data_IF_198044488188
#
_entry.id   IF_198044488188
#
_cell.length_a   1.000
_cell.length_b   1.000
_cell.length_c   1.000
_cell.angle_alpha   90.00
_cell.angle_beta   90.00
_cell.angle_gamma   90.00
#
_symmetry.space_group_name_H-M   'P 1'
#
loop_
_entity.id
_entity.type
_entity.pdbx_description
1 polymer ?
#
# COMPACT_ATOMS: atom_id res chain seq x y z
N UNK A 1 -9.78 61.87 -59.04
CA UNK A 1 -9.89 61.86 -57.35
C UNK A 1 -9.63 60.63 -56.96
N UNK A 2 -9.07 59.95 -56.29
CA UNK A 2 -9.05 58.57 -55.54
C UNK A 2 -9.26 58.85 -53.88
N UNK A 3 -9.87 57.85 -53.65
CA UNK A 3 -10.60 57.66 -52.71
C UNK A 3 -9.71 56.05 -52.32
N UNK A 4 -8.45 56.47 -51.01
CA UNK A 4 -7.54 55.14 -50.71
C UNK A 4 -8.55 54.83 -49.21
N UNK A 5 -9.43 53.66 -49.06
CA UNK A 5 -10.02 53.25 -47.93
C UNK A 5 -8.89 52.26 -47.82
N UNK A 6 -8.87 52.87 -46.55
CA UNK A 6 -7.28 52.62 -45.15
C UNK A 6 -8.14 51.25 -44.45
N UNK A 7 -8.22 50.07 -45.05
CA UNK A 7 -8.35 48.76 -43.97
C UNK A 7 -7.38 48.80 -42.90
N UNK A 8 -8.07 48.90 -41.55
CA UNK A 8 -7.67 48.69 -40.20
C UNK A 8 -7.32 47.54 -40.44
N UNK A 9 -6.84 46.61 -40.40
CA UNK A 9 -6.56 45.39 -39.45
C UNK A 9 -6.43 45.71 -38.05
N UNK A 10 -7.55 45.02 -37.57
CA UNK A 10 -7.85 45.11 -36.04
C UNK A 10 -7.13 43.31 -36.00
N UNK A 11 -5.92 43.33 -35.35
CA UNK A 11 -5.33 42.11 -34.80
C UNK A 11 -5.85 42.07 -33.55
N UNK A 12 -6.95 40.82 -33.25
CA UNK A 12 -7.33 40.78 -32.17
C UNK A 12 -6.29 39.64 -31.87
N UNK A 13 -5.51 40.11 -30.82
CA UNK A 13 -4.41 39.35 -30.27
C UNK A 13 -5.76 38.40 -29.26
N UNK A 14 -5.74 37.71 -29.57
CA UNK A 14 -6.67 35.86 -28.65
C UNK A 14 -5.55 35.69 -27.48
N UNK A 15 -5.35 36.25 -26.39
CA UNK A 15 -4.16 35.53 -25.67
C UNK A 15 -5.10 34.45 -25.21
N UNK A 16 -5.45 33.49 -25.88
CA UNK A 16 -5.54 32.20 -24.74
C UNK A 16 -4.66 32.20 -23.99
N UNK A 17 -5.15 32.36 -22.78
CA UNK A 17 -4.88 31.90 -21.64
C UNK A 17 -5.24 30.28 -21.87
N UNK A 18 -4.26 29.66 -21.92
CA UNK A 18 -4.04 28.33 -21.84
C UNK A 18 -3.55 28.34 -20.19
N UNK A 19 -4.91 28.16 -19.32
CA UNK A 19 -4.43 27.63 -17.87
C UNK A 19 -3.75 26.57 -18.11
N UNK A 20 -2.87 26.46 -17.77
CA UNK A 20 -1.97 25.24 -17.38
C UNK A 20 -3.15 24.82 -15.96
N UNK A 21 -4.44 23.87 -16.39
CA UNK A 21 -4.40 22.80 -15.27
C UNK A 21 -3.49 22.08 -14.62
N UNK A 22 -2.50 22.09 -14.51
CA UNK A 22 -2.18 21.15 -13.72
C UNK A 22 -3.00 20.79 -12.77
N UNK A 23 -3.29 19.76 -13.29
CA UNK A 23 -4.18 18.55 -12.24
C UNK A 23 -3.15 18.45 -10.96
N UNK A 24 -3.75 18.63 -9.83
CA UNK A 24 -2.71 19.00 -8.61
C UNK A 24 -2.35 17.63 -8.60
N UNK A 25 -1.47 16.84 -8.99
CA UNK A 25 -1.17 15.34 -8.66
C UNK A 25 -1.76 14.60 -7.32
N UNK A 26 -2.46 14.42 -7.69
CA UNK A 26 -3.34 13.94 -6.33
C UNK A 26 -2.28 12.82 -5.46
N UNK A 27 -1.90 13.24 -4.06
CA UNK A 27 -1.00 12.36 -4.08
C UNK A 27 -1.54 10.67 -3.46
N UNK A 28 -0.41 10.00 -3.54
CA UNK A 28 -1.13 8.09 -3.23
C UNK A 28 -1.73 7.75 -2.44
N UNK A 29 -2.91 7.26 -2.30
CA UNK A 29 -3.74 7.03 -1.16
C UNK A 29 -3.38 5.75 -0.67
N UNK A 30 -2.85 5.90 0.86
CA UNK A 30 -2.00 4.12 1.06
C UNK A 30 -3.21 3.99 2.32
N UNK A 31 -4.01 2.61 1.88
CA UNK A 31 -4.93 2.17 3.19
C UNK A 31 -4.47 1.12 4.12
N UNK A 32 -3.80 1.31 5.69
CA UNK A 32 -3.14 0.23 6.71
C UNK A 32 -4.43 -0.18 6.99
N UNK A 33 -3.97 -1.47 6.99
CA UNK A 33 -5.02 -2.38 8.07
C UNK A 33 -4.24 -2.83 8.88
N UNK A 34 -4.90 -2.38 10.18
CA UNK A 34 -4.21 -3.12 11.31
C UNK A 34 -5.14 -4.54 12.27
N UNK A 35 -5.13 -5.14 11.92
CA UNK A 35 -5.81 -6.82 12.52
C UNK A 35 -5.30 -7.66 13.19
N UNK A 36 -4.38 -7.11 13.96
CA UNK A 36 -3.44 -8.30 14.80
C UNK A 36 -3.37 -7.64 16.14
N UNK A 37 -3.11 -8.55 17.24
CA UNK A 37 -2.86 -8.53 18.59
C UNK A 37 -1.41 -8.45 19.58
N UNK A 38 -0.66 -9.34 18.71
CA UNK A 38 1.02 -9.21 19.21
C UNK A 38 1.38 -8.90 19.19
N UNK A 39 1.89 -7.89 18.04
CA UNK A 39 3.06 -6.69 17.43
C UNK A 39 2.49 -5.36 17.34
N UNK A 40 2.09 -5.40 17.97
CA UNK A 40 1.32 -3.80 18.26
C UNK A 40 0.73 -2.53 17.39
N UNK A 41 0.38 -3.41 15.81
CA UNK A 41 0.21 -2.74 14.71
C UNK A 41 -1.00 -1.93 14.59
N UNK A 42 -1.83 -1.84 15.85
CA UNK A 42 -2.85 -0.52 16.29
C UNK A 42 -1.75 0.96 16.89
N UNK A 43 -0.74 0.68 17.24
CA UNK A 43 -0.08 1.47 17.75
C UNK A 43 1.32 1.57 16.53
N UNK A 44 2.00 1.08 15.81
CA UNK A 44 2.98 1.27 14.88
C UNK A 44 2.58 1.83 13.46
N UNK A 45 0.93 1.03 13.14
CA UNK A 45 0.69 1.48 11.59
C UNK A 45 0.35 2.82 11.64
N UNK A 46 -0.34 3.73 12.52
CA UNK A 46 -0.65 5.07 12.61
C UNK A 46 0.50 6.03 12.90
N UNK A 47 1.71 5.11 13.18
CA UNK A 47 3.07 6.07 13.38
C UNK A 47 3.81 5.82 12.27
N UNK A 48 3.34 4.93 11.29
CA UNK A 48 4.22 4.71 10.43
C UNK A 48 3.48 5.59 9.31
N UNK A 49 2.21 5.35 8.74
CA UNK A 49 1.19 6.34 8.65
C UNK A 49 1.34 8.01 8.77
N UNK A 50 1.93 8.54 9.60
CA UNK A 50 1.75 9.87 10.24
C UNK A 50 3.77 9.76 9.17
N UNK A 51 4.92 9.49 9.20
CA UNK A 51 5.70 9.18 8.73
C UNK A 51 5.86 9.26 7.42
N UNK A 52 4.95 8.58 6.51
CA UNK A 52 4.77 8.26 5.05
C UNK A 52 4.17 10.08 4.67
N UNK A 53 3.04 10.29 5.57
CA UNK A 53 2.68 11.93 5.16
C UNK A 53 3.49 12.90 5.61
N UNK A 54 4.56 12.79 6.42
CA UNK A 54 5.28 13.87 6.46
C UNK A 54 6.68 13.75 5.86
N UNK A 55 6.89 12.58 5.70
CA UNK A 55 8.42 12.62 4.94
C UNK A 55 8.24 12.44 3.25
N UNK A 56 7.04 11.86 2.77
CA UNK A 56 6.61 11.76 1.12
C UNK A 56 5.66 11.81 0.69
N UNK A 57 4.79 12.74 1.77
CA UNK A 57 3.42 13.42 1.36
C UNK A 57 2.39 12.43 0.93
N UNK A 58 2.41 11.38 1.46
CA UNK A 58 1.38 10.55 1.08
C UNK A 58 0.08 10.88 1.41
N UNK A 59 -1.11 10.08 1.45
CA UNK A 59 -2.23 10.49 2.06
C UNK A 59 -2.64 9.18 2.43
N UNK A 60 -2.42 8.95 4.27
CA UNK A 60 -2.82 7.77 4.68
C UNK A 60 -4.06 7.63 5.36
N UNK A 61 -5.04 6.09 5.24
CA UNK A 61 -5.81 6.39 6.19
C UNK A 61 -5.27 4.81 6.73
N UNK A 62 -5.35 4.96 8.17
CA UNK A 62 -5.21 3.47 9.04
C UNK A 62 -6.31 3.43 9.58
N UNK A 63 -6.62 1.73 9.28
CA UNK A 63 -8.20 1.02 9.88
C UNK A 63 -7.78 0.03 10.91
N UNK A 64 -8.26 0.28 12.30
CA UNK A 64 -7.78 -0.51 13.29
C UNK A 64 -8.90 -1.54 13.47
N UNK A 65 -8.70 -2.85 13.58
CA UNK A 65 -10.03 -3.90 13.66
C UNK A 65 -10.44 -3.11 15.38
N UNK A 66 -12.20 -3.72 14.89
CA UNK A 66 -12.98 -4.03 15.50
C UNK A 66 -13.48 -5.06 15.88
N UNK A 67 -13.47 -5.29 17.81
CA UNK A 67 -13.00 -6.79 17.98
C UNK A 67 -12.01 -7.87 17.05
N UNK A 68 -12.61 -8.77 16.94
CA UNK A 68 -11.19 -10.05 16.72
C UNK A 68 -11.42 -10.24 15.02
N UNK A 69 -12.69 -9.91 14.29
CA UNK A 69 -13.18 -10.32 13.35
C UNK A 69 -13.68 -9.32 12.21
N UNK A 70 -13.34 -7.99 12.83
CA UNK A 70 -14.28 -7.15 11.75
C UNK A 70 -13.38 -5.21 11.76
N UNK A 71 -13.07 -5.10 10.70
CA UNK A 71 -13.28 -3.29 10.79
C UNK A 71 -14.19 -2.65 11.09
N UNK A 72 -14.11 -0.90 11.26
CA UNK A 72 -15.26 -0.64 11.35
C UNK A 72 -15.82 -0.10 10.21
N UNK A 73 -15.06 -0.07 9.29
CA UNK A 73 -15.32 0.60 8.31
C UNK A 73 -13.93 0.34 7.18
N UNK A 74 -14.66 -0.57 5.89
CA UNK A 74 -13.20 -0.76 4.56
C UNK A 74 -13.68 0.08 3.35
N UNK A 75 -14.61 1.39 3.35
CA UNK A 75 -14.52 2.17 2.36
C UNK A 75 -13.76 2.85 1.71
N UNK A 76 -12.74 3.23 2.32
CA UNK A 76 -11.61 3.46 1.54
C UNK A 76 -10.39 3.03 1.05
N UNK A 77 -11.24 2.01 0.88
CA UNK A 77 -10.35 0.47 0.06
C UNK A 77 -10.89 1.08 -1.42
N UNK A 78 -12.39 1.41 -1.31
CA UNK A 78 -12.41 2.17 -2.80
C UNK A 78 -11.49 2.80 -3.35
N UNK A 79 -10.84 3.49 -2.35
CA UNK A 79 -9.89 4.70 -3.08
C UNK A 79 -8.36 4.65 -2.68
N UNK A 80 -8.05 3.74 -2.03
CA UNK A 80 -7.00 3.24 -1.90
C UNK A 80 -6.04 2.74 -3.28
N UNK A 81 -4.62 3.39 -3.70
CA UNK A 81 -3.94 2.99 -4.37
C UNK A 81 -3.20 2.35 -4.09
N UNK A 82 -2.88 1.98 -2.85
CA UNK A 82 -1.56 0.70 -1.79
C UNK A 82 -2.57 0.40 -0.52
N UNK A 83 -2.69 -1.01 -0.60
CA UNK A 83 -2.99 -1.62 0.61
C UNK A 83 -1.63 -2.14 1.56
N UNK A 84 -1.99 -1.84 2.50
CA UNK A 84 -0.65 -2.29 3.47
C UNK A 84 -1.82 -3.23 4.49
N UNK A 85 -0.95 -4.54 4.49
CA UNK A 85 -2.14 -6.00 5.56
C UNK A 85 -1.14 -6.12 6.88
N UNK A 86 -1.45 -5.55 7.94
CA UNK A 86 -1.02 -6.37 9.27
C UNK A 86 -2.16 -6.78 10.36
N UNK A 87 -2.37 -7.98 9.83
CA UNK A 87 -3.66 -8.76 10.12
C UNK A 87 -3.48 -10.28 10.73
N UNK A 88 -4.09 -10.62 11.59
CA UNK A 88 -3.85 -11.92 11.94
C UNK A 88 -5.01 -12.90 12.24
N UNK A 89 -5.53 -14.18 11.49
CA UNK A 89 -6.43 -14.48 11.47
C UNK A 89 -8.14 -14.25 11.99
N UNK A 90 -8.15 -13.36 11.16
CA UNK A 90 -9.67 -12.97 11.57
C UNK A 90 -10.32 -13.19 10.29
N UNK A 91 -11.54 -14.00 10.87
CA UNK A 91 -13.06 -13.85 10.13
C UNK A 91 -13.72 -12.83 9.80
N UNK A 92 -13.65 -12.40 8.65
CA UNK A 92 -14.52 -11.18 7.78
C UNK A 92 -15.62 -11.05 7.71
N UNK A 93 -16.42 -10.72 8.10
CA UNK A 93 -17.75 -10.49 7.54
C UNK A 93 -18.17 -10.51 6.02
N UNK A 94 -19.27 -11.21 5.69
CA UNK A 94 -18.99 -11.32 3.80
C UNK A 94 -18.72 -10.20 3.36
N UNK A 95 -19.36 -9.05 3.60
CA UNK A 95 -19.32 -7.83 2.91
C UNK A 95 -18.00 -7.71 3.38
N UNK A 96 -17.11 -7.53 4.28
CA UNK A 96 -15.74 -6.60 4.06
C UNK A 96 -14.81 -7.67 3.49
N UNK A 97 -15.23 -9.02 3.62
CA UNK A 97 -13.97 -10.35 2.66
C UNK A 97 -14.37 -9.60 1.06
N UNK A 98 -15.68 -9.43 0.80
CA UNK A 98 -16.09 -8.91 -0.73
C UNK A 98 -15.30 -7.71 -0.54
N UNK A 99 -15.21 -6.68 0.18
CA UNK A 99 -14.64 -5.22 -0.35
C UNK A 99 -13.02 -5.60 -0.44
N UNK A 100 -12.39 -6.61 0.25
CA UNK A 100 -11.30 -6.76 0.18
C UNK A 100 -10.95 -7.37 -1.75
N UNK A 101 -11.85 -8.47 -1.67
CA UNK A 101 -11.75 -8.95 -2.45
C UNK A 101 -11.40 -8.27 -4.11
N UNK A 102 -12.66 -7.46 -3.98
CA UNK A 102 -12.82 -5.95 -5.13
C UNK A 102 -11.45 -5.77 -4.82
N UNK A 103 -10.80 -5.17 -4.25
CA UNK A 103 -9.67 -4.26 -4.11
C UNK A 103 -8.10 -5.24 -4.90
N UNK A 104 -8.09 -6.32 -4.16
CA UNK A 104 -7.12 -7.39 -5.02
C UNK A 104 -7.76 -7.68 -6.62
N UNK A 105 -9.21 -7.36 -7.04
CA UNK A 105 -9.14 -8.14 -8.19
C UNK A 105 -8.94 -6.49 -9.20
N UNK A 106 -9.19 -5.37 -8.71
CA UNK A 106 -8.89 -4.62 -9.45
C UNK A 106 -6.99 -4.56 -9.97
N UNK A 107 -6.14 -5.44 -9.62
CA UNK A 107 -5.09 -5.39 -9.40
C UNK A 107 -4.28 -4.49 -9.30
N UNK A 108 -4.93 -3.78 -8.34
CA UNK A 108 -3.68 -2.75 -7.53
C UNK A 108 -2.96 -3.18 -6.33
N UNK A 109 -1.59 -2.36 -5.74
CA UNK A 109 -0.52 -3.37 -5.28
C UNK A 109 -0.91 -3.47 -3.60
N UNK A 110 -0.80 -4.49 -3.14
CA UNK A 110 -1.04 -5.21 -1.84
C UNK A 110 0.48 -5.63 -1.13
N UNK A 111 0.69 -5.04 -0.25
CA UNK A 111 2.28 -5.25 0.75
C UNK A 111 1.69 -5.83 2.18
N UNK A 112 2.02 -7.20 2.22
CA UNK A 112 1.92 -7.71 3.25
C UNK A 112 2.75 -8.05 4.51
N UNK A 113 2.28 -7.27 5.73
CA UNK A 113 3.49 -7.66 6.41
C UNK A 113 2.93 -8.83 7.57
N UNK A 114 4.30 -9.44 7.63
CA UNK A 114 4.18 -10.62 8.50
C UNK A 114 3.19 -11.87 8.70
N UNK A 115 2.13 -11.20 9.65
CA UNK A 115 1.41 -12.14 9.60
C UNK A 115 0.10 -12.13 9.02
N UNK A 116 0.26 -11.38 7.97
CA UNK A 116 -0.40 -11.45 6.69
C UNK A 116 -0.80 -12.33 5.90
N UNK A 117 0.41 -13.55 5.70
CA UNK A 117 0.23 -14.48 5.42
C UNK A 117 -0.85 -15.52 5.63
N UNK A 118 -1.60 -15.24 7.01
CA UNK A 118 -2.30 -16.46 7.74
C UNK A 118 -3.48 -14.89 8.25
N UNK A 119 -3.59 -13.73 7.63
CA UNK A 119 -4.14 -12.86 7.67
C UNK A 119 -6.37 -13.56 8.02
N UNK A 120 -6.38 -13.63 6.89
CA UNK A 120 -8.10 -13.89 6.47
C UNK A 120 -8.57 -15.28 6.56
N UNK A 121 -8.57 -16.29 7.83
CA UNK A 121 -8.95 -17.51 7.57
C UNK A 121 -9.90 -17.83 6.87
N UNK A 122 -10.63 -17.04 6.47
CA UNK A 122 -12.25 -17.44 5.51
C UNK A 122 -11.76 -17.04 3.86
N UNK A 123 -10.18 -16.84 3.49
CA UNK A 123 -9.55 -16.63 2.40
C UNK A 123 -8.22 -16.69 2.65
N UNK A 124 -7.90 -18.20 2.81
CA UNK A 124 -6.74 -19.04 3.12
C UNK A 124 -5.71 -18.75 1.68
N UNK A 125 -5.90 -18.62 0.82
CA UNK A 125 -5.54 -18.75 -0.69
C UNK A 125 -5.11 -17.67 -0.50
N UNK A 126 -5.44 -16.16 -0.10
CA UNK A 126 -4.97 -14.74 -0.05
C UNK A 126 -3.75 -14.85 0.19
N UNK A 127 -2.72 -15.49 0.79
CA UNK A 127 -1.32 -15.75 1.02
C UNK A 127 -0.53 -16.26 -0.24
N UNK A 128 -1.24 -17.28 -0.78
CA UNK A 128 -0.77 -17.80 -2.61
C UNK A 128 -1.23 -16.97 -3.19
N UNK A 129 -1.99 -16.26 -3.76
CA UNK A 129 -2.96 -15.40 -4.67
C UNK A 129 -2.19 -14.12 -4.13
N UNK A 130 -2.52 -13.47 -3.34
CA UNK A 130 -2.14 -12.01 -3.76
C UNK A 130 -0.77 -11.61 -2.84
N UNK A 131 -0.36 -12.58 -1.77
CA UNK A 131 1.49 -12.22 -1.18
C UNK A 131 2.48 -13.03 -2.14
N UNK A 132 2.00 -13.94 -3.36
CA UNK A 132 2.79 -15.23 -3.85
C UNK A 132 3.87 -16.03 -2.11
N UNK A 133 3.03 -15.86 -1.25
CA UNK A 133 3.32 -16.96 -0.27
C UNK A 133 2.97 -18.19 -0.37
N UNK A 134 3.94 -19.10 0.10
CA UNK A 134 3.38 -20.62 1.05
C UNK A 134 3.31 -20.97 2.58
N UNK A 135 2.71 -20.61 3.16
CA UNK A 135 3.05 -19.89 5.09
C UNK A 135 2.54 -21.40 5.23
N UNK A 136 3.38 -21.86 5.95
CA UNK A 136 2.98 -23.48 6.51
C UNK A 136 2.94 -23.34 7.91
N UNK A 137 3.32 -22.57 8.75
CA UNK A 137 3.99 -22.46 9.76
C UNK A 137 5.36 -21.81 10.00
N UNK A 138 5.66 -21.97 11.80
CA UNK A 138 7.48 -21.01 11.40
C UNK A 138 8.46 -21.75 12.47
N UNK A 139 9.37 -21.38 12.64
CA UNK A 139 10.75 -22.38 13.07
C UNK A 139 10.94 -21.76 14.56
N UNK A 140 11.81 -22.17 15.25
CA UNK A 140 11.45 -21.48 16.64
C UNK A 140 11.59 -19.85 16.93
N UNK A 141 10.52 -19.99 17.81
CA UNK A 141 10.48 -18.70 18.22
C UNK A 141 11.44 -18.15 18.85
N UNK A 142 12.20 -16.71 18.74
CA UNK A 142 13.10 -15.98 19.10
C UNK A 142 14.53 -16.38 18.77
N UNK A 143 14.47 -16.75 17.55
CA UNK A 143 15.73 -16.64 16.73
C UNK A 143 16.45 -15.79 15.91
N UNK A 144 17.52 -14.91 16.38
CA UNK A 144 18.27 -14.49 15.85
C UNK A 144 19.91 -14.75 14.72
N UNK A 145 19.74 -13.93 13.57
CA UNK A 145 20.94 -14.34 12.49
C UNK A 145 20.73 -12.83 12.18
N UNK A 146 21.91 -12.99 10.57
CA UNK A 146 21.53 -12.19 10.39
C UNK A 146 20.78 -12.47 8.49
N UNK A 147 20.53 -10.74 8.16
CA UNK A 147 19.35 -11.22 6.71
C UNK A 147 20.66 -10.54 6.02
N UNK A 148 20.93 -11.44 4.66
CA UNK A 148 21.63 -10.50 3.54
C UNK A 148 21.08 -10.13 2.61
N UNK A 149 21.19 -9.63 1.03
CA UNK A 149 20.63 -8.75 0.24
C UNK A 149 21.25 -9.84 -0.79
N UNK A 150 20.31 -10.87 -0.88
CA UNK A 150 20.70 -11.73 -2.49
C UNK A 150 21.71 -10.83 -3.41
N UNK A 151 23.04 -11.30 -3.92
CA UNK A 151 23.58 -10.72 -4.37
C UNK A 151 23.13 -9.93 -6.04
N UNK A 152 22.18 -11.33 -7.00
CA UNK A 152 21.58 -10.92 -8.26
C UNK A 152 20.35 -9.69 -7.74
N UNK A 153 20.20 -9.53 -6.86
CA UNK A 153 19.10 -8.60 -6.54
C UNK A 153 19.47 -7.22 -6.09
N UNK A 154 20.74 -6.96 -5.91
CA UNK A 154 21.34 -5.63 -5.54
C UNK A 154 20.59 -4.51 -6.46
N UNK A 155 20.74 -4.12 -6.99
CA UNK A 155 20.44 -3.19 -8.24
C UNK A 155 18.53 -2.72 -8.08
N UNK A 156 18.15 -3.80 -7.48
CA UNK A 156 16.39 -3.41 -7.30
C UNK A 156 15.57 -2.53 -6.83
N UNK A 157 15.11 -1.36 -7.02
CA UNK A 157 14.37 -0.47 -6.36
C UNK A 157 14.52 -0.18 -5.26
N UNK A 158 13.74 -1.42 -4.74
CA UNK A 158 12.84 -1.54 -3.22
C UNK A 158 14.15 -1.88 -2.02
N UNK A 159 15.38 -2.05 -2.25
CA UNK A 159 16.24 -2.10 -1.72
C UNK A 159 17.59 -0.65 -1.46
N UNK A 160 16.88 0.62 -2.21
CA UNK A 160 17.60 1.35 -1.96
C UNK A 160 17.43 1.81 -0.54
N UNK A 161 18.36 1.88 0.20
CA UNK A 161 18.69 2.00 1.39
C UNK A 161 18.25 1.47 2.67
N UNK A 162 18.55 0.18 2.09
CA UNK A 162 18.63 -0.95 3.08
C UNK A 162 19.68 -1.64 2.93
N UNK A 163 20.45 -1.78 3.98
CA UNK A 163 22.06 -2.18 4.11
C UNK A 163 21.98 -3.37 3.68
N UNK A 164 23.21 -4.03 3.26
CA UNK A 164 23.46 -5.30 2.31
C UNK A 164 23.60 -6.56 3.33
N UNK A 165 23.47 -6.19 4.41
CA UNK A 165 23.57 -6.86 5.93
C UNK A 165 23.10 -6.48 7.23
N UNK A 166 22.07 -7.14 7.86
CA UNK A 166 21.98 -6.65 9.27
C UNK A 166 21.30 -7.01 10.12
N UNK A 167 21.24 -7.77 11.39
CA UNK A 167 20.65 -8.42 12.46
C UNK A 167 19.13 -8.42 12.25
N UNK A 168 18.90 -10.00 12.35
CA UNK A 168 17.13 -10.13 12.35
C UNK A 168 16.93 -10.73 13.53
N UNK A 169 15.82 -10.97 14.12
CA UNK A 169 15.32 -11.72 15.29
C UNK A 169 14.29 -11.87 15.17
N UNK A 170 13.16 -13.16 15.70
CA UNK A 170 11.83 -13.44 15.86
C UNK A 170 11.89 -14.82 15.58
N UNK A 171 10.25 -14.99 14.98
CA UNK A 171 10.07 -16.03 14.32
C UNK A 171 10.07 -16.66 12.53
N UNK A 172 10.75 -16.98 12.03
CA UNK A 172 11.14 -17.00 10.50
C UNK A 172 9.66 -18.36 10.42
N UNK A 173 9.78 -17.74 9.07
CA UNK A 173 7.98 -18.36 8.58
C UNK A 173 8.46 -19.51 7.56
N UNK A 174 7.93 -20.52 7.40
CA UNK A 174 8.56 -21.88 6.37
C UNK A 174 7.49 -20.91 5.41
N UNK A 175 8.08 -21.18 4.10
CA UNK A 175 7.51 -20.35 2.67
C UNK A 175 7.84 -21.00 1.43
N UNK A 176 9.00 -22.08 1.99
CA UNK A 176 9.04 -23.05 0.69
C UNK A 176 8.12 -24.49 0.41
N UNK A 177 8.10 -24.78 -0.24
CA UNK A 177 8.41 -24.11 -1.51
C UNK A 177 7.55 -23.06 -2.33
N UNK A 178 8.12 -21.51 -2.87
CA UNK A 178 7.30 -20.73 -3.31
C UNK A 178 6.94 -21.19 -5.00
#
# INVERSE_FOLDING_TARGET
>A
MKYLTRFAFIAAWLFLCAADLQAAETKPHIVLLSGESLYGSATTLPKFAKQLEQQHGYRCTTIVREGEHRFPSLDALGQADLVVVFARRMQLPAEQLGQVKRYVESGKPVIGLRTASHAIQNWLEFDKLVLGGNYHGHHKNNLSGNASVVPATKGHPILIGVADEFKMGGSLYKNTPL
#
